data_IF_273052337767
#
_entry.id   IF_273052337767
#
_cell.length_a   1.000
_cell.length_b   1.000
_cell.length_c   1.000
_cell.angle_alpha   90.00
_cell.angle_beta   90.00
_cell.angle_gamma   90.00
#
_symmetry.space_group_name_H-M   'P 1'
#
loop_
_entity.id
_entity.type
_entity.pdbx_description
1 polymer ?
#
# COMPACT_ATOMS: atom_id res chain seq x y z
N UNK A 1 7.78 3.42 -14.11
CA UNK A 1 7.16 2.95 -13.08
C UNK A 1 5.62 3.15 -13.51
N UNK A 2 4.86 1.93 -13.90
CA UNK A 2 3.77 2.12 -14.06
C UNK A 2 3.21 1.49 -12.65
N UNK A 3 2.14 2.40 -12.17
CA UNK A 3 1.14 1.50 -11.04
C UNK A 3 0.14 0.80 -11.50
N UNK A 4 -0.32 -0.63 -11.50
CA UNK A 4 -1.58 -1.12 -11.95
C UNK A 4 -2.59 -0.57 -12.76
N UNK A 5 -3.06 -1.26 -13.60
CA UNK A 5 -3.99 -0.33 -14.60
C UNK A 5 -5.32 -0.11 -14.30
N UNK A 6 -5.47 -1.04 -13.00
CA UNK A 6 -6.94 -0.31 -12.20
C UNK A 6 -6.85 0.60 -11.59
N UNK A 7 -5.45 1.29 -11.26
CA UNK A 7 -5.35 2.49 -10.21
C UNK A 7 -5.34 3.92 -10.82
N UNK A 8 -6.50 4.17 -9.93
CA UNK A 8 -7.32 5.95 -10.12
C UNK A 8 -6.98 6.56 -9.03
N UNK A 9 -5.47 6.93 -9.71
CA UNK A 9 -4.30 8.23 -8.53
C UNK A 9 -5.53 9.22 -7.83
N UNK A 10 -6.43 9.67 -8.56
CA UNK A 10 -7.26 10.96 -7.76
C UNK A 10 -7.74 10.60 -6.92
N UNK A 11 -8.43 8.66 -6.61
CA UNK A 11 -9.19 8.20 -5.04
C UNK A 11 -7.96 8.33 -4.59
N UNK A 12 -6.92 7.97 -4.36
CA UNK A 12 -5.97 8.06 -3.18
C UNK A 12 -4.79 9.11 -2.87
N UNK A 13 -4.22 8.94 -2.02
CA UNK A 13 -3.39 9.89 -1.51
C UNK A 13 -2.35 8.80 -0.56
N UNK A 14 -1.04 9.17 -0.75
CA UNK A 14 -0.07 8.72 -0.45
C UNK A 14 0.15 8.73 1.26
N UNK A 15 0.37 7.64 1.82
CA UNK A 15 0.54 7.51 3.37
C UNK A 15 2.08 8.06 3.57
N UNK A 16 1.77 9.32 4.15
CA UNK A 16 3.48 10.03 4.78
C UNK A 16 4.22 8.86 5.65
N UNK A 17 5.43 9.60 5.49
CA UNK A 17 6.57 8.52 6.42
C UNK A 17 6.99 7.42 6.44
N UNK A 18 6.35 6.95 5.37
CA UNK A 18 6.99 5.18 4.95
C UNK A 18 7.91 5.82 3.39
N UNK A 19 8.69 4.90 3.53
CA UNK A 19 9.93 5.00 2.16
C UNK A 19 10.18 3.27 1.88
N UNK A 20 8.99 3.06 1.49
CA UNK A 20 8.65 1.46 0.88
C UNK A 20 9.16 1.53 -0.65
N UNK A 21 9.96 0.29 -0.78
CA UNK A 21 10.44 -0.07 -2.30
C UNK A 21 9.23 -0.97 -3.12
N UNK A 22 9.37 -1.76 -2.22
CA UNK A 22 8.87 -3.22 -2.75
C UNK A 22 7.01 -3.51 -2.74
N UNK A 23 6.57 -2.36 -2.20
CA UNK A 23 5.27 -2.16 -1.99
C UNK A 23 4.64 -0.33 -2.19
N UNK A 24 3.32 -0.18 -2.25
CA UNK A 24 2.99 1.31 -2.40
C UNK A 24 1.64 1.10 -1.33
N UNK A 25 1.99 2.35 -0.58
CA UNK A 25 0.92 2.42 0.58
C UNK A 25 0.31 3.52 0.39
N UNK A 26 -1.24 3.54 0.59
CA UNK A 26 -2.50 4.87 0.27
C UNK A 26 -3.56 4.74 0.75
N UNK A 27 -4.37 5.72 1.15
CA UNK A 27 -5.73 5.88 2.11
C UNK A 27 -6.58 6.62 0.47
N UNK A 28 -7.36 6.15 0.76
CA UNK A 28 -8.60 6.73 -0.13
C UNK A 28 -9.20 7.93 0.66
N UNK A 29 -9.57 8.37 -0.78
CA UNK A 29 -10.00 10.10 0.09
C UNK A 29 -11.53 10.28 0.37
N UNK A 30 -12.01 8.71 -0.03
CA UNK A 30 -13.71 9.42 0.14
C UNK A 30 -14.16 8.08 1.67
N UNK A 31 -13.32 7.25 2.23
CA UNK A 31 -13.90 6.32 2.71
C UNK A 31 -12.34 6.19 4.06
N UNK A 32 -12.68 5.52 4.86
CA UNK A 32 -11.76 4.90 5.91
C UNK A 32 -10.90 3.36 5.18
N UNK A 33 -10.59 3.13 4.24
CA UNK A 33 -9.66 2.81 3.86
C UNK A 33 -8.66 2.52 3.13
N UNK A 34 -7.52 2.11 3.11
CA UNK A 34 -6.17 1.87 2.72
C UNK A 34 -6.17 0.92 1.66
N UNK A 35 -5.33 0.89 0.93
CA UNK A 35 -4.62 0.00 -0.13
C UNK A 35 -3.33 -0.55 0.03
N UNK A 36 -3.09 -1.50 0.17
CA UNK A 36 -1.53 -2.14 0.15
C UNK A 36 -1.09 -2.82 -0.98
N UNK A 37 -0.47 -2.31 -2.04
CA UNK A 37 -0.01 -3.38 -3.25
C UNK A 37 1.65 -3.48 -3.33
N UNK A 38 1.61 -4.87 -3.70
CA UNK A 38 3.04 -5.31 -4.25
C UNK A 38 3.28 -4.10 -5.31
N UNK A 39 4.60 -4.00 -5.14
CA UNK A 39 5.56 -2.96 -6.47
C UNK A 39 6.53 -3.27 -6.95
N UNK A 40 6.42 -4.81 -7.10
CA UNK A 40 7.58 -5.63 -7.89
C UNK A 40 7.32 -6.29 -9.23
N UNK A 41 6.33 -5.49 -10.36
CA UNK A 41 6.20 -5.79 -11.01
C UNK A 41 7.12 -6.77 -12.32
N UNK A 42 8.20 -6.50 -12.36
CA UNK A 42 9.31 -7.21 -13.07
C UNK A 42 9.75 -8.62 -12.43
N UNK A 43 9.30 -8.81 -11.31
CA UNK A 43 8.92 -10.34 -11.57
C UNK A 43 7.63 -11.08 -10.76
N UNK A 44 6.84 -10.34 -11.67
CA UNK A 44 5.52 -10.55 -11.04
C UNK A 44 4.57 -10.93 -9.71
N UNK A 45 5.08 -9.79 -8.88
CA UNK A 45 4.75 -9.61 -7.24
C UNK A 45 5.20 -10.30 -6.56
N UNK A 46 6.53 -11.76 -6.94
CA UNK A 46 7.36 -12.23 -6.04
C UNK A 46 7.66 -11.33 -5.15
N UNK A 47 7.20 -12.03 -3.58
CA UNK A 47 8.12 -11.52 -2.52
C UNK A 47 9.47 -11.93 -2.09
N UNK A 48 10.39 -11.03 -1.49
CA UNK A 48 11.62 -11.45 -0.93
C UNK A 48 11.14 -10.74 1.01
N UNK A 49 12.65 -11.59 1.72
CA UNK A 49 11.99 -11.26 3.02
C UNK A 49 11.70 -9.57 3.28
N UNK A 50 12.47 -8.93 2.98
CA UNK A 50 12.05 -7.19 3.22
C UNK A 50 10.60 -6.70 2.45
N UNK A 51 10.22 -7.33 1.13
CA UNK A 51 9.24 -7.11 1.07
C UNK A 51 7.83 -7.19 2.29
N UNK A 52 8.36 -8.80 3.05
CA UNK A 52 7.13 -8.96 3.91
C UNK A 52 7.52 -8.40 5.20
N UNK A 53 8.81 -7.32 5.21
CA UNK A 53 8.66 -6.50 6.90
C UNK A 53 8.32 -4.97 6.19
N UNK A 54 8.25 -4.51 4.81
CA UNK A 54 7.44 -3.41 4.25
C UNK A 54 6.03 -3.33 4.60
N UNK A 55 5.57 -4.93 4.10
CA UNK A 55 4.04 -5.58 4.18
C UNK A 55 3.49 -5.27 5.68
N UNK A 56 4.43 -5.71 6.52
CA UNK A 56 4.15 -5.81 8.25
C UNK A 56 3.98 -4.70 8.75
N UNK A 57 4.96 -3.85 8.33
CA UNK A 57 4.97 -2.23 8.82
C UNK A 57 3.61 -1.40 8.21
N UNK A 58 3.49 -1.57 7.10
CA UNK A 58 2.34 -0.66 6.19
C UNK A 58 0.71 -1.82 7.05
N UNK A 59 0.80 -3.02 7.40
CA UNK A 59 -0.62 -3.43 7.95
C UNK A 59 -0.84 -3.31 9.36
N UNK A 60 0.69 -2.68 10.12
CA UNK A 60 0.71 -2.79 11.44
C UNK A 60 -0.27 -1.67 11.60
N UNK A 61 0.53 -0.39 10.73
CA UNK A 61 0.19 1.13 11.15
C UNK A 61 -1.58 0.97 10.29
N UNK A 62 -1.70 0.54 9.73
CA UNK A 62 -3.43 0.58 9.41
C UNK A 62 -4.12 0.06 10.81
N UNK A 63 -3.94 -1.22 10.87
CA UNK A 63 -4.12 -1.72 12.00
C UNK A 63 -4.48 -0.59 13.16
N UNK A 64 -3.29 0.02 13.39
CA UNK A 64 -3.80 1.08 14.25
C UNK A 64 -4.21 2.17 14.34
N UNK A 65 -4.68 1.98 12.84
CA UNK A 65 -5.47 3.61 12.56
C UNK A 65 -6.51 3.56 12.67
N UNK A 66 -7.28 4.63 13.43
CA UNK A 66 -9.11 4.06 14.04
C UNK A 66 -9.56 4.26 13.36
N UNK A 67 -9.58 5.40 12.11
CA UNK A 67 -10.44 5.75 11.30
C UNK A 67 -10.13 4.91 9.57
N UNK A 68 -9.28 4.04 9.53
CA UNK A 68 -9.53 2.93 8.43
C UNK A 68 -10.55 1.36 9.12
N UNK A 69 -11.49 1.20 8.35
CA UNK A 69 -11.96 -0.05 8.78
C UNK A 69 -11.92 -1.19 7.57
N UNK A 70 -11.00 -0.95 6.65
CA UNK A 70 -10.88 -2.07 5.47
C UNK A 70 -9.37 -1.83 4.60
N UNK A 71 -8.78 -2.64 4.39
CA UNK A 71 -7.18 -2.79 3.95
C UNK A 71 -7.91 -3.92 2.22
N UNK A 72 -7.30 -3.03 1.39
CA UNK A 72 -7.55 -3.19 -0.09
C UNK A 72 -6.09 -4.11 -0.15
#
# INVERSE_FOLDING_TARGET
MSISTIFDQSQWTEVQGFSFRDITYHRAKAHGTVRVAFNRPEVRNAFRPSTVDELYRALDHARQTTDVGCVL
#
